data_IF_079931324454
#
_entry.id   IF_079931324454
#
_cell.length_a   1.000
_cell.length_b   1.000
_cell.length_c   1.000
_cell.angle_alpha   90.00
_cell.angle_beta   90.00
_cell.angle_gamma   90.00
#
_symmetry.space_group_name_H-M   'P 1'
#
loop_
_entity.id
_entity.type
_entity.pdbx_description
1 polymer ?
#
# COMPACT_ATOMS: atom_id res chain seq x y z
N UNK A 1 -9.05 -28.27 -2.07
CA UNK A 1 -8.28 -27.02 -3.28
C UNK A 1 -8.96 -25.81 -3.43
N UNK A 2 -8.33 -24.86 -3.14
CA UNK A 2 -9.06 -23.78 -3.25
C UNK A 2 -9.64 -23.30 -5.26
N UNK A 3 -10.87 -22.84 -4.79
CA UNK A 3 -11.56 -22.70 -6.69
C UNK A 3 -10.64 -21.48 -7.48
N UNK A 4 -10.51 -21.69 -8.67
CA UNK A 4 -9.75 -20.31 -9.63
C UNK A 4 -10.38 -19.29 -8.81
N UNK A 5 -11.74 -19.02 -8.70
CA UNK A 5 -12.49 -17.50 -8.32
C UNK A 5 -11.78 -16.97 -6.94
N UNK A 6 -11.61 -18.07 -5.67
CA UNK A 6 -10.57 -17.73 -4.55
C UNK A 6 -9.27 -16.86 -4.71
N UNK A 7 -8.87 -17.49 -5.81
CA UNK A 7 -7.36 -17.27 -6.46
C UNK A 7 -7.22 -15.86 -7.18
N UNK A 8 -8.33 -16.00 -7.86
CA UNK A 8 -8.02 -14.55 -8.46
C UNK A 8 -9.13 -13.28 -7.76
N UNK A 9 -9.83 -13.48 -6.50
CA UNK A 9 -10.20 -12.53 -5.84
C UNK A 9 -9.64 -12.06 -4.65
N UNK A 10 -8.24 -12.84 -4.43
CA UNK A 10 -7.14 -13.18 -3.76
C UNK A 10 -6.48 -12.08 -4.71
N UNK A 11 -6.04 -12.38 -5.69
CA UNK A 11 -5.04 -11.70 -6.41
C UNK A 11 -5.22 -10.26 -7.35
N UNK A 12 -6.61 -9.44 -7.10
CA UNK A 12 -7.61 -8.51 -7.19
C UNK A 12 -6.77 -7.74 -6.07
N UNK A 13 -7.15 -7.89 -5.11
CA UNK A 13 -6.80 -7.33 -3.85
C UNK A 13 -5.23 -6.92 -3.91
N UNK A 14 -4.43 -7.52 -4.25
CA UNK A 14 -3.12 -6.93 -4.37
C UNK A 14 -2.69 -6.77 -5.33
N UNK A 15 -3.42 -6.94 -6.91
CA UNK A 15 -3.43 -5.67 -7.58
C UNK A 15 -4.05 -4.63 -7.52
N UNK A 16 -5.04 -3.92 -7.23
CA UNK A 16 -5.40 -2.77 -6.47
C UNK A 16 -4.09 -2.10 -5.59
N UNK A 17 -3.29 -2.86 -4.30
CA UNK A 17 -3.02 -2.61 -3.46
C UNK A 17 -1.16 -2.63 -4.08
N UNK A 18 -0.80 -3.18 -4.62
CA UNK A 18 -0.05 -3.52 -4.80
C UNK A 18 0.61 -3.44 -6.35
N UNK A 19 -0.27 -3.60 -7.10
CA UNK A 19 -0.16 -3.09 -8.36
C UNK A 19 -0.46 -1.81 -9.27
N UNK A 20 -1.41 -1.24 -8.63
CA UNK A 20 -1.72 0.34 -8.76
C UNK A 20 -0.91 1.07 -7.71
N UNK A 21 -1.61 1.08 -6.04
CA UNK A 21 -1.07 2.14 -5.12
C UNK A 21 0.40 1.53 -4.89
N UNK A 22 1.13 0.80 -5.22
CA UNK A 22 2.50 0.69 -4.89
C UNK A 22 3.10 1.39 -6.09
N UNK A 23 2.54 1.42 -7.65
CA UNK A 23 3.84 2.05 -8.54
C UNK A 23 3.09 3.51 -8.44
N UNK A 24 2.54 3.97 -8.13
CA UNK A 24 1.88 5.56 -7.54
C UNK A 24 2.90 6.03 -6.83
N UNK A 25 2.53 5.47 -5.61
CA UNK A 25 3.27 5.61 -4.34
C UNK A 25 5.09 6.13 -5.22
N UNK A 26 5.89 4.75 -5.20
CA UNK A 26 6.50 4.69 -5.65
C UNK A 26 7.58 5.16 -6.70
N UNK A 27 6.53 5.33 -7.94
CA UNK A 27 6.88 6.05 -8.99
C UNK A 27 6.32 7.58 -9.12
N UNK A 28 5.13 7.68 -9.41
CA UNK A 28 4.38 9.10 -9.37
C UNK A 28 4.49 9.96 -8.73
N UNK A 29 5.10 9.78 -7.49
CA UNK A 29 4.57 10.34 -6.41
C UNK A 29 5.74 11.48 -5.79
N UNK A 30 7.26 10.75 -5.79
CA UNK A 30 8.41 11.29 -6.48
C UNK A 30 8.37 12.49 -7.41
N UNK A 31 7.70 12.37 -8.92
CA UNK A 31 7.53 13.49 -9.69
C UNK A 31 6.60 14.28 -9.35
N UNK A 32 5.47 13.72 -8.62
CA UNK A 32 3.93 14.75 -8.16
C UNK A 32 4.59 15.47 -7.53
N UNK A 33 5.78 14.69 -6.39
CA UNK A 33 6.34 16.23 -5.52
C UNK A 33 7.67 16.83 -5.88
N UNK A 34 8.20 16.55 -6.92
CA UNK A 34 9.27 17.72 -7.80
C UNK A 34 8.39 18.56 -8.51
N UNK A 35 8.05 17.94 -9.36
CA UNK A 35 7.25 18.65 -10.44
C UNK A 35 5.83 19.57 -10.32
N UNK A 36 4.75 19.57 -9.62
CA UNK A 36 3.51 19.42 -9.29
C UNK A 36 3.59 20.58 -7.91
N UNK A 37 4.13 19.58 -6.84
CA UNK A 37 4.34 20.55 -5.48
C UNK A 37 5.48 21.25 -5.43
N UNK A 38 6.33 21.04 -6.13
CA UNK A 38 7.67 22.04 -5.56
C UNK A 38 8.49 21.59 -4.79
N UNK A 39 8.65 20.49 -4.33
CA UNK A 39 9.43 19.94 -3.58
C UNK A 39 11.47 19.75 -4.34
N UNK A 40 12.27 19.99 -3.72
CA UNK A 40 13.30 20.04 -4.21
C UNK A 40 13.55 18.33 -4.41
N UNK A 41 14.26 17.61 -5.26
CA UNK A 41 14.85 16.65 -5.60
C UNK A 41 15.59 15.52 -4.41
N UNK A 42 16.27 16.79 -3.56
CA UNK A 42 16.93 16.27 -2.08
C UNK A 42 15.56 16.11 -0.96
N UNK A 43 14.55 17.05 -1.18
CA UNK A 43 13.58 16.90 0.21
C UNK A 43 12.90 15.50 -0.74
N UNK A 44 12.61 15.48 -1.72
CA UNK A 44 11.82 14.15 -2.21
C UNK A 44 11.98 13.08 -1.97
N UNK A 45 14.08 12.82 -2.33
CA UNK A 45 14.66 11.94 -1.78
C UNK A 45 14.53 11.64 -0.01
N UNK A 46 15.23 12.13 0.79
CA UNK A 46 15.24 12.21 1.83
C UNK A 46 13.66 12.04 2.90
N UNK A 47 12.31 12.63 2.07
CA UNK A 47 11.03 11.80 2.44
C UNK A 47 10.92 9.91 1.94
N UNK A 48 11.47 10.05 1.16
CA UNK A 48 11.57 8.50 0.66
C UNK A 48 12.56 7.40 1.36
N UNK A 49 13.72 8.02 1.95
CA UNK A 49 14.20 7.51 2.67
C UNK A 49 13.55 7.42 4.57
N UNK A 50 12.93 8.54 4.47
CA UNK A 50 12.81 8.26 5.87
C UNK A 50 11.36 7.76 6.04
N UNK A 51 10.50 7.57 5.09
CA UNK A 51 9.46 6.54 4.93
C UNK A 51 10.07 5.43 4.84
N UNK A 52 11.05 4.64 4.36
CA UNK A 52 11.51 3.35 4.52
C UNK A 52 11.92 3.24 5.66
N UNK A 53 12.64 3.56 6.50
CA UNK A 53 12.75 4.10 7.92
C UNK A 53 11.86 3.58 8.79
N UNK A 54 10.91 4.24 8.14
CA UNK A 54 9.61 4.07 9.13
C UNK A 54 8.26 2.87 8.37
N UNK A 55 9.10 2.21 7.46
CA UNK A 55 8.27 0.92 7.32
C UNK A 55 8.92 -0.25 8.37
N UNK A 56 10.15 0.01 8.07
CA UNK A 56 11.63 -1.44 8.99
C UNK A 56 10.46 -1.05 10.64
N UNK A 57 10.30 0.13 11.11
CA UNK A 57 9.30 -0.03 12.56
C UNK A 57 8.13 -0.60 12.39
N UNK A 58 6.99 -0.10 11.04
CA UNK A 58 5.62 -0.26 11.27
C UNK A 58 5.44 -1.65 11.07
N UNK A 59 6.13 -2.12 9.68
CA UNK A 59 5.64 -3.51 9.42
C UNK A 59 5.55 -4.10 10.45
N UNK A 60 6.89 -4.67 11.62
CA UNK A 60 6.81 -5.76 12.37
C UNK A 60 6.06 -5.33 13.69
N UNK A 61 5.66 -4.42 14.15
CA UNK A 61 4.44 -4.00 14.77
C UNK A 61 3.07 -4.20 14.37
N UNK A 62 2.39 -4.02 12.69
CA UNK A 62 1.25 -4.16 12.46
C UNK A 62 1.26 -5.84 12.76
N UNK A 63 2.44 -6.49 12.34
CA UNK A 63 2.14 -7.51 11.87
C UNK A 63 1.71 -7.90 12.99
N UNK A 64 2.50 -7.93 14.63
CA UNK A 64 2.24 -8.22 16.05
C UNK A 64 0.94 -7.91 16.30
N UNK A 65 0.60 -7.00 15.69
CA UNK A 65 -1.05 -5.79 16.45
C UNK A 65 -2.15 -7.04 15.24
N UNK A 66 -2.03 -7.13 14.06
CA UNK A 66 -2.72 -7.96 13.21
C UNK A 66 -3.39 -9.68 14.12
N UNK A 67 -1.75 -9.79 14.39
CA UNK A 67 -1.93 -11.51 15.11
C UNK A 67 -2.30 -11.82 16.37
N UNK A 68 -2.78 -10.58 16.89
CA UNK A 68 -2.94 -10.66 18.42
C UNK A 68 -4.61 -10.50 18.31
N UNK A 69 -5.02 -9.80 16.80
CA UNK A 69 -6.58 -9.34 16.69
C UNK A 69 -7.45 -10.23 16.88
N UNK A 70 -8.49 -10.37 17.70
CA UNK A 70 -9.64 -10.98 17.42
C UNK A 70 -11.07 -10.85 16.94
N UNK A 71 -11.87 -10.82 15.91
CA UNK A 71 -12.79 -10.39 15.55
C UNK A 71 -14.13 -10.98 15.17
N UNK A 72 -14.80 -10.89 14.92
CA UNK A 72 -16.04 -11.33 14.00
C UNK A 72 -16.27 -11.79 12.75
N UNK A 73 -14.75 -11.33 12.64
CA UNK A 73 -14.31 -11.40 11.03
C UNK A 73 -13.05 -12.29 10.56
N UNK A 74 -12.54 -12.63 11.60
CA UNK A 74 -10.96 -13.03 11.89
C UNK A 74 -10.30 -12.41 12.03
N UNK A 75 -8.86 -12.88 11.97
CA UNK A 75 -7.88 -12.08 12.84
C UNK A 75 -7.57 -10.90 11.15
N UNK A 76 -7.01 -11.17 10.51
CA UNK A 76 -6.84 -10.36 8.92
C UNK A 76 -7.94 -9.44 8.32
N UNK A 77 -9.19 -9.96 8.18
CA UNK A 77 -9.93 -9.13 7.40
C UNK A 77 -10.82 -7.89 8.29
N UNK A 78 -10.75 -7.44 9.21
CA UNK A 78 -11.15 -6.47 9.77
C UNK A 78 -10.11 -5.32 9.29
N UNK A 79 -8.63 -5.48 9.29
CA UNK A 79 -7.61 -4.42 9.24
C UNK A 79 -8.29 -4.33 7.28
N UNK A 80 -8.54 -5.48 6.59
CA UNK A 80 -8.73 -4.75 5.20
C UNK A 80 -10.34 -3.86 5.02
N UNK A 81 -10.82 -3.96 5.92
CA UNK A 81 -11.92 -3.65 6.17
C UNK A 81 -12.33 -2.13 6.27
N UNK A 82 -11.38 -2.08 7.96
CA UNK A 82 -11.52 -0.59 8.05
C UNK A 82 -10.28 0.35 7.58
N UNK A 83 -9.48 -0.59 7.36
CA UNK A 83 -8.59 0.45 6.15
C UNK A 83 -8.75 1.01 5.01
N UNK A 84 -9.80 0.42 4.15
CA UNK A 84 -9.91 0.61 3.05
C UNK A 84 -10.17 2.22 3.41
N UNK A 85 -10.92 2.87 3.78
CA UNK A 85 -11.93 3.92 3.99
C UNK A 85 -10.74 4.93 4.30
N UNK A 86 -9.68 5.25 5.46
CA UNK A 86 -8.58 5.83 5.58
C UNK A 86 -7.93 5.94 4.43
N UNK A 87 -7.50 4.61 3.70
CA UNK A 87 -6.54 4.45 2.90
C UNK A 87 -7.02 5.61 1.43
N UNK A 88 -7.90 5.22 1.06
CA UNK A 88 -9.04 6.03 0.26
C UNK A 88 -8.49 7.45 0.31
N UNK A 89 -9.26 8.08 1.73
CA UNK A 89 -8.86 9.43 2.22
C UNK A 89 -7.55 10.06 1.86
N UNK A 90 -6.76 9.04 2.49
CA UNK A 90 -5.40 9.81 2.56
C UNK A 90 -4.87 9.97 0.73
N UNK A 91 -5.00 9.42 0.35
CA UNK A 91 -5.02 9.21 -0.97
C UNK A 91 -4.94 10.12 -1.75
N UNK A 92 -6.35 10.70 -1.32
CA UNK A 92 -7.47 11.53 -2.10
C UNK A 92 -6.56 12.87 -1.42
N UNK A 93 -6.44 13.07 -0.63
CA UNK A 93 -5.68 14.44 0.55
C UNK A 93 -4.10 13.92 -0.10
N UNK A 94 -3.09 13.05 -0.44
CA UNK A 94 -2.32 13.67 -1.18
C UNK A 94 -1.87 14.01 -2.67
N UNK A 95 -3.20 14.16 -3.13
CA UNK A 95 -3.35 14.94 -4.40
C UNK A 95 -3.67 15.68 -4.44
N UNK A 96 -4.11 16.75 -3.38
CA UNK A 96 -4.23 17.90 -3.29
C UNK A 96 -3.16 18.76 -2.82
N UNK A 97 -3.12 19.74 -3.52
CA UNK A 97 -1.89 20.70 -3.10
C UNK A 97 -2.54 22.16 -3.04
N UNK A 98 -1.98 22.12 -1.51
CA UNK A 98 -2.63 23.25 -0.79
C UNK A 98 -1.89 24.71 -1.29
N UNK A 99 -2.59 25.90 -1.15
CA UNK A 99 -1.51 27.01 -1.32
C UNK A 99 -0.87 27.42 0.01
N UNK A 100 -0.22 26.77 0.85
CA UNK A 100 0.57 27.12 1.82
C UNK A 100 1.66 27.10 1.15
N UNK A 101 2.85 28.20 2.21
CA UNK A 101 3.85 28.84 1.76
C UNK A 101 4.97 27.57 1.58
N UNK A 102 6.18 27.62 1.13
CA UNK A 102 6.95 26.59 0.93
C UNK A 102 7.48 25.49 1.86
N UNK A 103 7.48 25.83 3.36
CA UNK A 103 7.36 25.44 4.36
C UNK A 103 6.09 24.30 4.85
N UNK A 104 5.26 24.97 5.07
CA UNK A 104 4.27 24.70 4.74
C UNK A 104 3.51 23.29 3.75
N UNK A 105 3.94 23.53 2.25
CA UNK A 105 4.14 22.17 1.50
C UNK A 105 5.04 21.22 2.19
N UNK A 106 5.83 21.30 2.30
CA UNK A 106 6.54 20.30 2.54
C UNK A 106 6.60 19.57 4.09
N UNK A 107 5.67 20.52 5.15
CA UNK A 107 5.22 19.45 6.22
C UNK A 107 4.06 18.35 5.51
N UNK A 108 3.33 19.37 5.12
CA UNK A 108 2.07 18.90 4.94
C UNK A 108 2.35 17.51 3.60
N UNK A 109 3.43 17.50 2.53
CA UNK A 109 4.14 16.27 1.86
C UNK A 109 4.58 15.26 2.65
N UNK A 110 5.26 15.37 3.48
CA UNK A 110 6.13 14.65 4.82
C UNK A 110 4.75 13.81 5.24
N UNK A 111 3.97 14.79 6.36
CA UNK A 111 2.88 14.19 6.89
C UNK A 111 1.90 13.43 6.46
N UNK A 112 1.39 13.70 5.10
CA UNK A 112 0.44 13.04 4.41
C UNK A 112 1.34 12.01 3.81
N UNK A 113 2.18 11.91 3.08
CA UNK A 113 3.09 10.45 2.85
C UNK A 113 3.31 9.77 3.90
N UNK A 114 3.91 9.98 5.11
CA UNK A 114 4.15 9.19 6.34
C UNK A 114 2.70 8.00 6.79
N UNK A 115 1.95 9.60 6.91
CA UNK A 115 0.80 8.70 7.16
C UNK A 115 -0.21 7.36 6.04
N UNK A 116 0.05 7.99 5.04
CA UNK A 116 -0.27 7.13 3.91
C UNK A 116 0.87 5.84 4.03
N UNK A 117 2.01 5.74 3.89
CA UNK A 117 2.72 4.50 4.77
C UNK A 117 2.21 3.64 5.35
N UNK A 118 1.78 4.29 6.92
CA UNK A 118 1.30 4.06 7.67
C UNK A 118 -0.11 3.07 7.82
N UNK A 119 -0.92 3.82 7.02
CA UNK A 119 -1.96 3.10 6.28
C UNK A 119 -1.85 2.16 5.00
N UNK A 120 -1.05 2.11 4.65
CA UNK A 120 -0.99 1.02 3.23
C UNK A 120 0.00 -0.20 4.42
N UNK A 121 0.49 -0.11 5.38
CA UNK A 121 1.15 -0.96 6.30
C UNK A 121 0.17 -1.71 6.95
N UNK A 122 -0.96 -0.73 7.74
CA UNK A 122 -2.25 -1.44 8.24
C UNK A 122 -2.50 -2.21 7.26
N UNK A 123 -3.33 -2.14 5.98
CA UNK A 123 -4.12 -2.98 5.00
C UNK A 123 -2.66 -4.14 4.27
N UNK A 124 -1.41 -3.57 3.98
CA UNK A 124 -0.87 -4.97 3.36
C UNK A 124 0.03 -5.77 4.17
N UNK A 125 0.54 -5.67 5.18
CA UNK A 125 1.17 -6.39 5.79
C UNK A 125 -0.17 -7.80 6.54
N UNK A 126 -1.16 -7.23 7.02
CA UNK A 126 -2.57 -8.45 7.94
C UNK A 126 -3.40 -9.28 5.85
N UNK A 127 -2.77 -8.53 4.75
CA UNK A 127 -3.34 -9.00 3.68
C UNK A 127 -2.34 -10.07 3.15
N UNK A 128 -1.00 -9.82 3.51
CA UNK A 128 0.11 -10.83 3.30
C UNK A 128 -0.32 -12.02 4.23
N UNK A 129 0.08 -11.89 5.59
CA UNK A 129 -0.82 -12.68 6.52
C UNK A 129 -2.27 -13.98 6.28
N UNK A 130 -3.00 -13.30 5.48
CA UNK A 130 -4.11 -14.43 5.07
C UNK A 130 -3.86 -15.38 4.46
N UNK A 131 -3.14 -15.30 3.10
CA UNK A 131 -2.62 -16.56 2.77
C UNK A 131 -1.84 -17.66 3.37
N UNK A 132 -1.62 -17.44 4.97
CA UNK A 132 -1.10 -18.42 5.55
C UNK A 132 -2.15 -19.54 6.29
N UNK A 133 -3.20 -18.43 6.65
CA UNK A 133 -4.66 -18.83 6.90
C UNK A 133 -6.37 -19.08 6.43
N UNK A 134 -5.39 -18.98 4.94
CA UNK A 134 -6.45 -19.61 3.63
C UNK A 134 -6.33 -21.06 3.29
N UNK A 135 -5.10 -21.28 3.71
CA UNK A 135 -4.34 -22.58 3.26
C UNK A 135 -2.99 -23.09 3.90
N UNK A 136 -3.13 -24.41 4.17
CA UNK A 136 -2.04 -25.09 4.80
C UNK A 136 -1.20 -26.08 3.94
N UNK A 137 -1.22 -25.84 2.63
CA UNK A 137 -1.17 -26.54 1.03
C UNK A 137 0.48 -25.65 0.76
N UNK A 138 1.50 -26.29 0.33
CA UNK A 138 2.51 -25.19 -0.09
C UNK A 138 2.61 -25.20 -1.52
N UNK A 139 1.56 -26.12 -2.25
CA UNK A 139 1.33 -25.94 -3.80
C UNK A 139 -0.06 -24.82 -3.81
N UNK A 140 -0.75 -24.62 -2.90
CA UNK A 140 -1.83 -24.24 -3.03
C UNK A 140 -1.29 -22.42 -2.87
N UNK A 141 -0.43 -22.31 -1.40
CA UNK A 141 -0.04 -21.35 -1.43
C UNK A 141 1.05 -20.34 -2.39
N UNK A 142 1.63 -21.40 -3.27
CA UNK A 142 2.25 -20.79 -4.37
C UNK A 142 1.30 -20.47 -5.50
N UNK A 143 0.46 -21.28 -6.17
CA UNK A 143 -0.51 -21.01 -6.59
C UNK A 143 -1.23 -19.42 -6.73
N UNK A 144 -1.84 -18.86 -5.00
CA UNK A 144 -2.29 -17.72 -4.98
C UNK A 144 -1.12 -17.15 -5.03
N UNK A 145 0.35 -17.04 -4.63
CA UNK A 145 1.60 -16.34 -4.90
C UNK A 145 1.80 -15.68 -6.28
N UNK A 146 1.39 -16.98 -7.00
CA UNK A 146 1.55 -16.63 -8.24
C UNK A 146 0.74 -16.16 -9.06
N UNK A 147 -0.46 -16.13 -8.58
CA UNK A 147 -1.61 -15.57 -9.24
C UNK A 147 -1.78 -13.70 -8.86
N UNK A 148 -1.38 -13.75 -7.18
CA UNK A 148 -1.06 -12.75 -6.94
C UNK A 148 -0.07 -11.69 -7.20
N UNK A 149 0.77 -12.33 -8.00
CA UNK A 149 2.45 -11.49 -8.47
C UNK A 149 1.59 -11.19 -10.32
N UNK A 150 1.18 -11.81 -10.92
CA UNK A 150 0.76 -11.88 -12.27
C UNK A 150 -0.44 -10.81 -12.14
N UNK A 151 -1.20 -10.77 -11.27
CA UNK A 151 -2.17 -9.25 -11.44
C UNK A 151 -1.52 -8.12 -10.11
N UNK A 152 -0.23 -8.28 -10.03
CA UNK A 152 0.24 -7.03 -9.27
C UNK A 152 0.91 -6.43 -10.50
N UNK A 153 1.56 -7.17 -10.91
CA UNK A 153 2.55 -6.55 -12.60
C UNK A 153 1.74 -6.16 -13.34
N UNK A 154 0.43 -7.26 -13.84
CA UNK A 154 -0.43 -6.43 -15.01
C UNK A 154 -1.26 -5.56 -14.68
N UNK A 155 -1.72 -5.00 -13.57
CA UNK A 155 -1.98 -3.95 -13.08
C UNK A 155 -0.84 -2.76 -12.75
N UNK A 156 0.37 -3.00 -12.60
CA UNK A 156 1.23 -2.03 -12.43
C UNK A 156 1.62 -1.22 -13.86
N UNK A 157 2.14 -2.50 -14.75
CA UNK A 157 2.14 -1.93 -16.07
C UNK A 157 0.55 -1.44 -16.25
N UNK A 158 -0.19 -1.68 -16.45
CA UNK A 158 -1.48 -1.09 -16.93
C UNK A 158 -1.54 0.35 -16.37
N UNK A 159 -0.77 0.57 -14.58
CA UNK A 159 -0.66 1.92 -14.39
C UNK A 159 -0.19 2.57 -14.82
N UNK A 160 1.16 2.45 -15.36
CA UNK A 160 2.45 3.40 -15.97
C UNK A 160 2.01 3.93 -17.22
N UNK A 161 1.36 2.37 -18.06
CA UNK A 161 1.10 3.35 -19.70
C UNK A 161 -0.07 4.48 -19.20
N UNK A 162 -0.68 4.43 -18.34
CA UNK A 162 -1.56 5.13 -17.93
C UNK A 162 -1.01 6.61 -17.70
N UNK A 163 0.05 6.82 -17.19
CA UNK A 163 0.83 8.22 -17.03
C UNK A 163 1.23 8.72 -18.40
N UNK A 164 1.31 9.49 -18.71
CA UNK A 164 1.54 10.73 -19.94
C UNK A 164 3.29 11.33 -19.58
#
# INVERSE_FOLDING_TARGET
MASIKEKIAYALGDAAAGGIVWKVMSIAFPLFFTNVFGLSFADAAVLMLVARMFDVVTDPLMGSLADRTQSRFGTYRPWLIYGAIPFGLIFALLLYTPDFGPVGKRIYAYALYLLMMAVYTMVNVPYGSLLGVMTEDDDEKNQFSSFRMVGAYAMGFATLLSFP
#
